data_IF_551089626178
#
_entry.id   IF_551089626178
#
_cell.length_a   1.000
_cell.length_b   1.000
_cell.length_c   1.000
_cell.angle_alpha   90.00
_cell.angle_beta   90.00
_cell.angle_gamma   90.00
#
_symmetry.space_group_name_H-M   'P 1'
#
loop_
_entity.id
_entity.type
_entity.pdbx_description
1 polymer ?
#
# COMPACT_ATOMS: atom_id res chain seq x y z
N UNK A 1 -25.70 -11.10 -1.74
CA UNK A 1 -24.37 -10.52 -1.51
C UNK A 1 -23.86 -11.15 -0.17
N UNK A 2 -22.87 -12.32 -0.10
CA UNK A 2 -22.11 -12.41 1.17
C UNK A 2 -21.44 -11.47 2.16
N UNK A 3 -21.26 -11.51 3.21
CA UNK A 3 -20.33 -10.57 4.53
C UNK A 3 -19.00 -10.28 3.35
N UNK A 4 -18.80 -10.97 2.49
CA UNK A 4 -17.36 -10.59 1.94
C UNK A 4 -16.56 -9.67 1.21
N UNK A 5 -17.82 -8.93 0.32
CA UNK A 5 -17.67 -7.76 -0.35
C UNK A 5 -17.13 -6.54 0.28
N UNK A 6 -17.05 -6.60 1.60
CA UNK A 6 -16.43 -5.02 2.48
C UNK A 6 -15.33 -5.01 2.13
N UNK A 7 -15.20 -4.14 1.39
CA UNK A 7 -13.38 -3.58 0.70
C UNK A 7 -13.54 -2.74 1.92
N UNK A 8 -11.87 -3.25 2.39
CA UNK A 8 -11.15 -2.73 3.93
C UNK A 8 -11.10 -1.64 3.55
N UNK A 9 -11.42 -0.43 4.01
CA UNK A 9 -11.44 0.89 3.87
C UNK A 9 -10.38 1.61 3.87
N UNK A 10 -9.91 2.13 2.69
CA UNK A 10 -8.48 3.18 2.28
C UNK A 10 -7.81 4.05 3.03
N UNK A 11 -7.64 4.44 3.75
CA UNK A 11 -7.54 5.75 4.34
C UNK A 11 -6.30 6.58 3.58
N UNK A 12 -7.04 8.02 3.23
CA UNK A 12 -6.00 8.83 2.26
C UNK A 12 -6.90 10.38 2.86
N UNK A 13 -6.06 11.36 2.76
CA UNK A 13 -6.53 12.86 3.25
C UNK A 13 -6.60 13.47 1.19
N UNK A 14 -5.84 12.86 0.30
CA UNK A 14 -6.44 13.25 -1.23
C UNK A 14 -7.22 11.95 -1.63
N UNK A 15 -7.68 13.06 -2.64
CA UNK A 15 -8.80 12.46 -3.46
C UNK A 15 -8.26 11.81 -4.65
N UNK A 16 -6.78 12.36 -5.16
CA UNK A 16 -6.34 12.29 -6.20
C UNK A 16 -5.39 11.12 -6.18
N UNK A 17 -5.06 11.25 -4.89
CA UNK A 17 -4.24 10.06 -4.25
C UNK A 17 -5.14 8.48 -4.40
N UNK A 18 -6.23 9.25 -3.59
CA UNK A 18 -7.32 7.52 -4.06
C UNK A 18 -7.47 7.26 -5.10
N UNK A 19 -7.49 7.84 -6.04
CA UNK A 19 -8.22 7.41 -7.57
C UNK A 19 -7.20 7.40 -8.19
N UNK A 20 -5.83 7.51 -8.18
CA UNK A 20 -4.38 7.09 -8.52
C UNK A 20 -4.37 5.48 -8.18
N UNK A 21 -4.50 5.68 -6.56
CA UNK A 21 -3.84 4.12 -5.94
C UNK A 21 -4.98 3.64 -6.93
N UNK A 22 -6.52 3.55 -6.90
CA UNK A 22 -7.46 3.22 -7.49
C UNK A 22 -6.87 2.00 -9.01
N UNK A 23 -6.67 3.04 -9.95
CA UNK A 23 -6.10 3.08 -11.06
C UNK A 23 -4.71 1.93 -11.24
N UNK A 24 -3.95 2.39 -10.07
CA UNK A 24 -2.65 0.86 -9.75
C UNK A 24 -3.26 -0.26 -9.55
N UNK A 25 -4.73 -0.65 -8.77
CA UNK A 25 -5.46 -1.63 -8.41
C UNK A 25 -5.81 -2.49 -9.81
N UNK A 26 -6.48 -1.52 -10.43
CA UNK A 26 -7.22 -1.53 -11.93
C UNK A 26 -5.98 -2.55 -12.72
N UNK A 27 -4.46 -1.53 -12.94
CA UNK A 27 -3.48 -2.06 -13.34
C UNK A 27 -2.98 -3.41 -13.11
N UNK A 28 -2.85 -3.38 -11.54
CA UNK A 28 -2.42 -4.69 -11.40
C UNK A 28 -3.25 -6.01 -11.31
N UNK A 29 -4.87 -5.81 -11.48
CA UNK A 29 -5.85 -7.07 -11.72
C UNK A 29 -5.61 -7.39 -13.27
N UNK A 30 -5.00 -6.23 -14.16
CA UNK A 30 -4.59 -6.45 -15.60
C UNK A 30 -3.57 -7.40 -15.70
N UNK A 31 -2.65 -7.47 -14.90
CA UNK A 31 -1.32 -8.26 -14.52
C UNK A 31 -0.01 -6.83 -15.31
N UNK A 32 -0.39 -5.79 -15.42
CA UNK A 32 0.53 -4.50 -15.50
C UNK A 32 0.91 -4.09 -14.55
N UNK A 33 2.30 -5.11 -13.42
CA UNK A 33 2.70 -4.66 -12.54
C UNK A 33 3.61 -4.01 -12.02
N UNK A 34 4.44 -3.61 -13.42
CA UNK A 34 4.82 -2.26 -13.33
C UNK A 34 4.32 -0.87 -13.51
N UNK A 35 3.45 -0.88 -14.45
CA UNK A 35 2.16 0.03 -14.12
C UNK A 35 1.80 0.20 -12.60
N UNK A 36 1.14 -0.64 -12.21
CA UNK A 36 0.57 -0.72 -10.65
C UNK A 36 1.41 -0.28 -10.00
N UNK A 37 2.61 -0.47 -9.70
CA UNK A 37 4.15 0.17 -8.93
C UNK A 37 3.70 2.08 -9.49
N UNK A 38 3.96 2.49 -10.51
CA UNK A 38 4.41 3.17 -10.79
C UNK A 38 3.21 4.18 -10.56
N UNK A 39 1.87 3.61 -10.04
CA UNK A 39 1.09 4.65 -9.87
C UNK A 39 0.81 4.75 -8.64
N UNK A 40 1.17 3.41 -7.70
CA UNK A 40 1.27 3.44 -6.04
C UNK A 40 2.18 4.44 -5.52
N UNK A 41 3.40 4.82 -6.23
CA UNK A 41 4.52 5.27 -6.07
C UNK A 41 3.87 6.58 -6.51
N UNK A 42 3.30 7.18 -7.64
CA UNK A 42 2.82 8.50 -7.46
C UNK A 42 1.37 8.79 -6.90
N UNK A 43 0.39 7.85 -6.20
CA UNK A 43 -0.20 7.94 -5.29
C UNK A 43 0.21 8.28 -3.94
N UNK A 44 1.61 7.93 -3.46
CA UNK A 44 2.26 7.73 -2.50
C UNK A 44 3.09 9.18 -2.30
N UNK A 45 3.51 10.08 -3.53
CA UNK A 45 3.81 11.24 -3.77
C UNK A 45 3.11 12.51 -3.10
N UNK A 46 1.63 12.10 -3.99
CA UNK A 46 0.48 13.11 -3.37
C UNK A 46 0.29 12.96 -2.24
N UNK A 47 -0.25 11.81 -1.24
CA UNK A 47 -0.30 12.01 -0.24
C UNK A 47 0.66 10.81 0.62
N UNK A 48 1.90 11.41 0.77
CA UNK A 48 2.96 10.68 2.26
C UNK A 48 2.48 10.15 3.41
N UNK A 49 1.57 10.08 3.60
CA UNK A 49 1.08 9.48 4.80
C UNK A 49 0.31 8.27 4.29
N UNK A 50 -0.02 7.97 2.92
CA UNK A 50 -0.93 7.07 2.60
C UNK A 50 -0.47 5.88 2.82
N UNK A 51 -1.02 5.22 3.91
CA UNK A 51 -0.26 3.88 4.10
C UNK A 51 -0.33 2.82 3.23
N UNK A 52 -1.80 2.42 2.47
CA UNK A 52 -1.78 1.42 1.43
C UNK A 52 -1.06 1.83 0.57
N UNK A 53 -0.75 2.67 -0.50
CA UNK A 53 0.01 2.71 -1.42
C UNK A 53 1.39 2.41 -1.08
N UNK A 54 1.92 2.77 0.34
CA UNK A 54 3.42 2.13 0.65
C UNK A 54 3.42 0.87 1.23
N UNK A 55 2.51 -0.01 1.44
CA UNK A 55 2.05 -1.08 1.97
C UNK A 55 2.51 -1.68 0.43
N UNK A 56 1.59 -1.42 -0.37
CA UNK A 56 1.96 -2.10 -2.02
C UNK A 56 3.05 -2.71 -2.33
N UNK A 57 3.70 -1.23 -2.36
CA UNK A 57 5.22 -1.08 -2.70
C UNK A 57 6.38 -1.60 -2.06
N UNK A 58 6.06 -1.85 -0.59
CA UNK A 58 6.51 -2.79 -0.19
C UNK A 58 6.35 -4.14 -0.65
N UNK A 59 5.58 -4.38 -0.28
CA UNK A 59 5.05 -6.20 -0.49
C UNK A 59 5.60 -6.49 -1.89
N UNK A 60 5.42 -5.79 -2.77
CA UNK A 60 5.89 -6.26 -4.13
C UNK A 60 7.63 -5.93 -4.34
N UNK A 61 7.98 -4.96 -3.80
CA UNK A 61 9.52 -4.64 -3.53
C UNK A 61 9.80 -6.28 -3.11
N UNK A 62 9.37 -6.87 -1.94
CA UNK A 62 9.91 -8.26 -1.17
C UNK A 62 9.49 -9.19 -2.38
N UNK A 63 8.36 -9.54 -2.69
CA UNK A 63 8.16 -10.49 -3.97
C UNK A 63 9.20 -10.21 -5.06
N UNK A 64 9.72 -8.88 -5.55
CA UNK A 64 10.86 -9.08 -6.66
C UNK A 64 12.16 -8.94 -6.41
N UNK A 65 12.30 -9.25 -4.75
CA UNK A 65 13.81 -9.42 -3.74
C UNK A 65 14.32 -8.04 -4.14
N UNK A 66 13.65 -7.14 -3.90
CA UNK A 66 14.68 -5.69 -4.07
C UNK A 66 14.35 -5.46 -2.51
N UNK A 67 15.30 -5.69 -1.60
CA UNK A 67 15.06 -5.83 -0.27
C UNK A 67 15.45 -4.79 0.22
N UNK A 68 16.06 -3.90 -0.63
CA UNK A 68 16.34 -2.23 0.11
C UNK A 68 15.09 -1.27 -0.49
N UNK A 69 14.44 -1.80 -1.02
CA UNK A 69 13.26 -0.38 -1.80
C UNK A 69 11.89 -1.39 -0.98
N UNK A 70 11.87 -2.70 -0.15
CA UNK A 70 10.95 -3.22 1.03
C UNK A 70 11.15 -2.71 2.06
N UNK A 71 12.64 -2.06 2.49
CA UNK A 71 12.94 -1.58 3.43
C UNK A 71 12.16 -0.32 3.59
N UNK A 72 12.77 0.68 2.72
CA UNK A 72 12.22 1.78 2.13
C UNK A 72 11.23 2.32 2.64
N UNK A 73 10.04 1.27 1.75
CA UNK A 73 8.16 1.55 1.45
C UNK A 73 7.83 0.90 2.91
N UNK A 74 8.75 -0.32 3.32
CA UNK A 74 7.92 -0.34 5.31
C UNK A 74 8.30 0.59 5.83
N UNK A 75 9.24 1.16 5.91
CA UNK A 75 9.43 2.29 6.88
C UNK A 75 8.40 3.30 6.87
N UNK A 76 8.40 3.90 5.51
CA UNK A 76 7.40 4.27 5.00
C UNK A 76 5.64 4.16 5.99
N UNK A 77 5.06 2.90 5.48
CA UNK A 77 3.82 2.57 5.76
C UNK A 77 3.59 2.45 7.31
N UNK A 78 5.29 1.82 8.53
CA UNK A 78 4.68 2.07 9.17
C UNK A 78 4.85 3.16 9.87
N UNK A 79 6.08 4.51 9.61
CA UNK A 79 5.60 5.67 9.96
C UNK A 79 4.28 6.82 9.66
N UNK A 80 3.49 5.90 9.31
CA UNK A 80 2.19 6.83 8.92
C UNK A 80 1.65 7.47 10.48
N UNK A 81 0.90 8.78 10.61
CA UNK A 81 0.48 8.96 11.32
C UNK A 81 -1.66 9.14 11.53
N UNK A 82 -1.74 8.62 9.81
CA UNK A 82 -3.21 8.52 10.24
C UNK A 82 -3.54 7.32 10.77
N UNK A 83 -5.37 7.75 11.57
CA UNK A 83 -5.68 6.57 11.86
C UNK A 83 -6.70 6.18 10.82
N UNK A 84 -6.01 4.63 10.87
CA UNK A 84 -6.02 3.76 9.81
C UNK A 84 -7.51 3.49 10.09
N UNK A 85 -7.87 2.47 9.10
CA UNK A 85 -9.12 1.49 9.72
C UNK A 85 -8.94 0.00 10.29
N UNK A 86 -9.64 -0.33 10.72
CA UNK A 86 -8.98 -1.65 11.22
C UNK A 86 -8.60 -2.65 10.61
N UNK A 87 -9.20 -2.79 9.62
CA UNK A 87 -8.26 -3.57 8.30
C UNK A 87 -6.79 -3.70 7.85
N UNK A 88 -6.58 -1.97 8.01
CA UNK A 88 -5.19 -1.16 7.33
C UNK A 88 -4.50 -1.59 8.70
N UNK A 89 -5.24 -1.54 10.22
CA UNK A 89 -4.14 -1.63 11.17
C UNK A 89 -3.46 -3.05 11.37
N UNK A 90 -4.44 -4.37 10.79
CA UNK A 90 -3.85 -5.73 10.76
C UNK A 90 -3.04 -5.56 9.54
N UNK A 91 -2.97 -5.35 8.99
CA UNK A 91 -1.75 -5.12 7.87
C UNK A 91 -0.30 -4.68 8.08
N UNK A 92 -0.68 -3.06 8.55
CA UNK A 92 0.47 -2.68 9.53
C UNK A 92 1.14 -4.09 10.61
N UNK A 93 0.26 -3.74 11.26
CA UNK A 93 0.60 -5.13 12.37
C UNK A 93 1.44 -6.66 11.87
N UNK A 94 1.05 -6.95 10.39
CA UNK A 94 2.13 -8.01 9.67
C UNK A 94 2.81 -7.19 9.32
N UNK A 95 3.21 -6.60 8.56
CA UNK A 95 3.90 -5.34 8.30
C UNK A 95 5.03 -5.81 8.95
N UNK A 96 4.79 -4.89 10.10
CA UNK A 96 5.83 -4.79 11.76
C UNK A 96 6.41 -5.97 11.98
N UNK A 97 5.77 -7.42 11.84
CA UNK A 97 6.52 -8.72 11.85
C UNK A 97 7.24 -9.08 10.70
N UNK A 98 6.86 -8.90 9.78
CA UNK A 98 7.87 -9.08 8.52
C UNK A 98 8.69 -7.81 7.98
N UNK A 99 8.87 -6.98 8.68
CA UNK A 99 9.73 -5.81 8.11
C UNK A 99 11.24 -6.09 9.95
N UNK A 100 10.83 -6.93 10.64
CA UNK A 100 11.87 -7.40 11.43
C UNK A 100 12.63 -8.77 10.82
N UNK A 101 12.80 -9.41 10.04
CA UNK A 101 13.08 -10.64 9.22
C UNK A 101 12.45 -10.39 7.82
N UNK A 102 13.02 -9.81 6.87
CA UNK A 102 12.95 -9.33 5.66
C UNK A 102 12.73 -10.97 4.75
#
# INVERSE_FOLDING_TARGET
MTKSDEKIPITTKSGLALETFEQGVVAHRMYYVGKAMDLWEIALNEDPEFFRAAYQLSIYNLCFGNVDDFKKYSQKALSTKMKLSKGEDFMKQALEKLAKDP
#
